data_IF_018943687606
#
_entry.id   IF_018943687606
#
_cell.length_a   1.000
_cell.length_b   1.000
_cell.length_c   1.000
_cell.angle_alpha   90.00
_cell.angle_beta   90.00
_cell.angle_gamma   90.00
#
_symmetry.space_group_name_H-M   'P 1'
#
loop_
_entity.id
_entity.type
_entity.pdbx_description
1 polymer ?
#
# COMPACT_ATOMS: atom_id res chain seq x y z
N UNK A 1 2.46 12.18 4.39
CA UNK A 1 2.86 13.22 3.80
C UNK A 1 2.17 14.54 4.31
N UNK A 2 0.96 14.63 5.17
CA UNK A 2 0.63 15.82 5.63
C UNK A 2 1.74 16.06 6.70
N UNK A 3 2.68 15.53 6.94
CA UNK A 3 3.20 15.80 8.49
C UNK A 3 4.30 16.60 7.81
N UNK A 4 5.09 16.06 6.38
CA UNK A 4 5.58 16.44 5.56
C UNK A 4 5.74 17.89 4.85
N UNK A 5 4.40 18.09 4.86
CA UNK A 5 4.27 19.48 3.64
C UNK A 5 3.93 20.41 4.96
N UNK A 6 3.48 20.18 6.15
CA UNK A 6 3.50 21.19 7.21
C UNK A 6 4.77 21.72 7.56
N UNK A 7 6.17 20.81 7.34
CA UNK A 7 6.94 20.44 8.44
C UNK A 7 8.21 21.72 6.89
N UNK A 8 7.43 21.92 5.64
CA UNK A 8 8.37 22.35 4.01
C UNK A 8 7.59 23.68 4.20
N UNK A 9 6.83 23.82 5.49
CA UNK A 9 6.11 25.57 5.46
C UNK A 9 4.74 25.64 4.17
N UNK A 10 4.34 24.77 3.47
CA UNK A 10 3.07 24.73 3.19
C UNK A 10 2.03 24.79 3.40
N UNK A 11 0.90 25.97 2.49
CA UNK A 11 -0.09 26.21 3.86
C UNK A 11 -1.10 25.44 3.62
N UNK A 12 -1.51 25.42 4.66
CA UNK A 12 -3.13 24.87 5.35
C UNK A 12 -3.74 24.45 3.98
N UNK A 13 -4.02 25.06 3.63
CA UNK A 13 -4.96 24.63 2.36
C UNK A 13 -3.91 23.58 1.18
N UNK A 14 -2.97 23.43 1.23
CA UNK A 14 -2.34 22.42 0.20
C UNK A 14 -1.56 21.43 0.98
N UNK A 15 -1.82 21.53 2.38
CA UNK A 15 -1.52 20.67 3.59
C UNK A 15 -2.80 19.39 3.58
N UNK A 16 -4.10 19.50 3.43
CA UNK A 16 -5.12 19.28 3.31
C UNK A 16 -5.69 18.93 1.74
N UNK A 17 -5.11 19.16 0.60
CA UNK A 17 -5.84 18.59 -0.25
C UNK A 17 -4.89 17.70 -0.94
N UNK A 18 -3.42 17.90 -1.09
CA UNK A 18 -2.92 16.98 -1.87
C UNK A 18 -2.89 15.78 -1.00
N UNK A 19 -2.70 15.23 0.19
CA UNK A 19 -2.96 13.94 -0.04
C UNK A 19 -4.44 13.17 -0.17
N UNK A 20 -5.24 14.14 -0.31
CA UNK A 20 -6.91 13.46 -0.55
C UNK A 20 -6.56 12.88 -2.49
N UNK A 21 -5.81 13.35 -3.14
CA UNK A 21 -5.34 13.10 -4.35
C UNK A 21 -4.71 11.77 -4.21
N UNK A 22 -4.29 11.14 -3.14
CA UNK A 22 -3.48 9.83 -3.16
C UNK A 22 -4.66 8.99 -2.57
N UNK A 23 -5.76 9.18 -2.01
CA UNK A 23 -6.81 8.47 -1.20
C UNK A 23 -7.28 8.26 -2.71
N UNK A 24 -7.90 9.47 -3.61
CA UNK A 24 -8.68 9.49 -5.11
C UNK A 24 -7.76 8.36 -6.15
N UNK A 25 -6.31 8.31 -6.01
CA UNK A 25 -5.61 7.26 -6.47
C UNK A 25 -5.80 5.98 -6.31
N UNK A 26 -5.46 6.03 -4.77
CA UNK A 26 -6.07 4.34 -4.00
C UNK A 26 -7.50 4.02 -4.45
N UNK A 27 -8.06 4.77 -4.36
CA UNK A 27 -9.33 4.37 -4.88
C UNK A 27 -9.39 3.46 -6.48
N UNK A 28 -9.14 4.69 -7.33
CA UNK A 28 -9.07 4.24 -8.43
C UNK A 28 -8.17 3.54 -9.11
N UNK A 29 -6.95 2.62 -7.96
CA UNK A 29 -5.82 1.67 -8.13
C UNK A 29 -6.95 0.30 -7.60
N UNK A 30 -7.53 0.80 -6.68
CA UNK A 30 -8.36 -0.09 -6.07
C UNK A 30 -9.32 -0.80 -7.28
N UNK A 31 -10.56 0.08 -7.60
CA UNK A 31 -11.19 -0.13 -9.26
C UNK A 31 -10.13 -0.91 -10.31
N UNK A 32 -8.87 0.02 -10.42
CA UNK A 32 -8.17 -0.72 -11.93
C UNK A 32 -7.84 -2.07 -11.26
N UNK A 33 -7.67 -2.66 -10.00
CA UNK A 33 -7.77 -3.89 -9.54
C UNK A 33 -8.16 -4.86 -9.36
N UNK A 34 -10.04 -4.20 -9.46
CA UNK A 34 -10.58 -5.56 -9.11
C UNK A 34 -10.88 -5.72 -10.93
N UNK A 35 -10.95 -4.74 -11.62
CA UNK A 35 -11.30 -4.97 -13.18
C UNK A 35 -10.52 -5.86 -14.00
N UNK A 36 -8.81 -5.70 -13.61
CA UNK A 36 -7.71 -6.27 -14.42
C UNK A 36 -7.76 -7.46 -13.63
N UNK A 37 -7.78 -7.86 -12.47
CA UNK A 37 -8.09 -9.32 -11.97
C UNK A 37 -8.88 -10.47 -12.48
N UNK A 38 -9.58 -9.55 -13.00
CA UNK A 38 -11.02 -10.31 -13.67
C UNK A 38 -10.31 -10.98 -14.81
N UNK A 39 -9.16 -10.00 -16.10
CA UNK A 39 -9.24 -10.25 -17.63
C UNK A 39 -7.33 -10.68 -17.52
N UNK A 40 -6.48 -10.71 -16.22
CA UNK A 40 -5.10 -10.48 -16.19
C UNK A 40 -4.77 -11.38 -15.46
N UNK A 41 -3.51 -12.46 -15.29
CA UNK A 41 -2.84 -12.81 -14.65
C UNK A 41 -2.53 -11.87 -13.37
N UNK A 42 -3.13 -12.90 -12.22
CA UNK A 42 -2.73 -12.45 -11.00
C UNK A 42 -1.97 -12.28 -10.66
N UNK A 43 -0.59 -12.78 -11.32
CA UNK A 43 0.63 -12.88 -10.26
C UNK A 43 1.59 -11.54 -11.35
N UNK A 44 1.31 -11.56 -12.47
CA UNK A 44 1.46 -9.92 -13.12
C UNK A 44 0.98 -8.32 -12.44
N UNK A 45 -0.30 -8.67 -11.86
CA UNK A 45 -0.61 -7.47 -11.51
C UNK A 45 -0.55 -7.34 -9.87
N UNK A 46 0.10 -8.42 -9.45
CA UNK A 46 1.66 -8.63 -8.19
C UNK A 46 2.58 -7.74 -7.78
N UNK A 47 3.18 -8.37 -9.18
CA UNK A 47 4.41 -7.90 -9.80
C UNK A 47 4.44 -6.22 -9.99
N UNK A 48 3.24 -6.24 -10.49
CA UNK A 48 3.11 -4.55 -11.01
C UNK A 48 3.33 -3.50 -10.20
N UNK A 49 2.36 -4.04 -9.71
CA UNK A 49 1.92 -3.23 -8.28
C UNK A 49 3.02 -3.16 -7.19
N UNK A 50 3.32 -4.05 -7.03
CA UNK A 50 5.01 -4.46 -5.45
C UNK A 50 5.82 -3.80 -6.45
N UNK A 51 6.13 -3.16 -8.25
CA UNK A 51 7.44 -2.72 -8.29
C UNK A 51 7.15 -0.89 -7.91
N UNK A 52 5.76 -0.57 -7.63
CA UNK A 52 5.26 0.91 -7.29
C UNK A 52 5.83 1.25 -5.85
N UNK A 53 5.18 0.58 -5.49
CA UNK A 53 5.10 0.46 -3.70
C UNK A 53 6.62 0.51 -3.58
N UNK A 54 7.85 -0.25 -3.79
CA UNK A 54 9.00 -0.55 -3.48
C UNK A 54 9.58 0.46 -4.36
N UNK A 55 9.26 1.11 -5.32
CA UNK A 55 10.02 1.99 -5.44
C UNK A 55 9.79 3.20 -4.82
N UNK A 56 8.40 3.97 -4.17
CA UNK A 56 7.77 4.57 -3.34
C UNK A 56 8.68 4.30 -2.00
N UNK A 57 8.62 3.40 -1.78
CA UNK A 57 9.15 3.15 -0.05
C UNK A 57 10.57 3.19 -0.50
N UNK A 58 11.18 2.87 -1.62
CA UNK A 58 13.12 3.21 -1.56
C UNK A 58 13.27 4.80 -1.42
N UNK A 59 12.41 5.23 -1.90
CA UNK A 59 12.76 7.06 -1.95
C UNK A 59 12.17 7.77 -1.36
N UNK A 60 11.12 7.22 0.03
CA UNK A 60 10.85 7.67 1.36
C UNK A 60 12.05 7.31 1.88
N UNK A 61 12.73 6.19 1.84
CA UNK A 61 13.91 5.53 2.70
C UNK A 61 14.64 6.58 2.90
N UNK A 62 15.16 6.66 1.40
CA UNK A 62 16.74 7.55 1.27
C UNK A 62 16.43 9.22 1.67
N UNK A 63 15.06 9.14 2.25
CA UNK A 63 14.82 10.85 2.36
C UNK A 63 15.29 11.97 1.74
N UNK A 64 16.82 12.03 1.80
CA UNK A 64 17.62 13.25 1.42
C UNK A 64 17.16 13.42 -0.81
N UNK A 65 16.24 13.61 -1.03
CA UNK A 65 15.96 13.68 -2.02
C UNK A 65 14.95 14.93 -2.61
N UNK A 66 15.32 15.00 -4.41
CA UNK A 66 14.27 16.88 -4.80
C UNK A 66 12.89 16.55 -3.95
N UNK A 67 12.08 17.83 -3.84
CA UNK A 67 10.72 17.73 -3.41
C UNK A 67 9.77 16.64 -4.27
N UNK A 68 10.47 16.82 -5.39
CA UNK A 68 9.32 16.50 -6.87
C UNK A 68 9.17 14.76 -6.56
N UNK A 69 10.97 14.31 -6.21
CA UNK A 69 10.48 12.84 -6.46
C UNK A 69 9.81 12.56 -5.03
N UNK A 70 9.51 13.44 -3.96
CA UNK A 70 9.06 12.76 -2.76
C UNK A 70 7.19 12.96 -2.80
N UNK A 71 7.23 13.74 -4.09
CA UNK A 71 5.74 13.63 -4.30
C UNK A 71 5.12 12.99 -5.33
N UNK A 72 6.19 12.54 -6.12
CA UNK A 72 6.32 10.92 -6.89
C UNK A 72 6.03 10.01 -6.04
N UNK A 73 7.03 9.58 -5.07
CA UNK A 73 6.94 9.01 -4.39
C UNK A 73 5.58 8.45 -3.61
N UNK A 74 5.42 9.48 -2.73
CA UNK A 74 4.08 9.67 -2.19
C UNK A 74 2.42 9.00 -3.28
N UNK A 75 2.95 9.15 -4.37
CA UNK A 75 1.22 9.56 -5.30
C UNK A 75 2.11 7.93 -5.78
N UNK A 76 2.84 7.32 -5.97
CA UNK A 76 2.97 6.48 -6.81
C UNK A 76 2.65 4.82 -5.30
N UNK A 77 2.88 5.48 -4.29
CA UNK A 77 2.40 4.48 -3.04
C UNK A 77 1.60 4.58 -2.82
N UNK A 78 0.19 5.26 -3.72
CA UNK A 78 -0.85 5.11 -3.62
C UNK A 78 -1.85 4.28 -4.35
N UNK A 79 -0.70 3.12 -5.23
CA UNK A 79 -0.96 2.25 -6.46
C UNK A 79 -1.45 1.31 -5.63
N UNK A 80 -0.80 1.06 -3.88
CA UNK A 80 -0.95 0.35 -3.00
C UNK A 80 -2.45 -0.38 -2.61
N UNK A 81 -3.62 0.46 -2.98
CA UNK A 81 -4.82 -0.11 -3.36
C UNK A 81 -5.17 -0.83 -3.89
N UNK A 82 -4.49 -1.53 -4.99
CA UNK A 82 -4.08 -2.81 -6.19
C UNK A 82 -4.12 -3.95 -5.05
N UNK A 83 -3.63 -3.85 -3.73
CA UNK A 83 -3.35 -5.10 -3.27
C UNK A 83 -5.04 -5.92 -2.79
N UNK A 84 -5.87 -5.25 -1.74
CA UNK A 84 -6.77 -6.39 -1.48
C UNK A 84 -7.90 -6.85 -2.53
N UNK A 85 -7.99 -6.11 -3.59
CA UNK A 85 -8.56 -6.73 -4.69
C UNK A 85 -7.89 -7.90 -5.33
N UNK A 86 -6.63 -7.67 -5.79
CA UNK A 86 -6.15 -9.58 -6.08
C UNK A 86 -5.84 -9.91 -5.22
N UNK A 87 -6.10 -9.71 -3.78
CA UNK A 87 -5.87 -10.88 -2.64
C UNK A 87 -7.32 -11.46 -2.75
N UNK A 88 -8.58 -10.84 -2.77
CA UNK A 88 -9.53 -11.44 -2.50
C UNK A 88 -10.19 -11.85 -3.88
N UNK A 89 -9.57 -11.70 -5.23
CA UNK A 89 -9.71 -11.91 -6.59
C UNK A 89 -9.12 -13.43 -6.53
N UNK A 90 -7.83 -13.93 -5.58
CA UNK A 90 -7.31 -14.80 -5.45
C UNK A 90 -8.12 -15.84 -4.70
N UNK A 91 -8.62 -15.90 -3.32
CA UNK A 91 -9.04 -16.52 -2.65
C UNK A 91 -10.26 -16.78 -3.34
N UNK A 92 -10.73 -15.80 -3.86
CA UNK A 92 -12.29 -16.47 -4.69
C UNK A 92 -12.08 -17.28 -5.52
N UNK A 93 -10.59 -17.30 -6.73
CA UNK A 93 -10.56 -18.30 -7.74
C UNK A 93 -10.14 -19.50 -6.90
N UNK A 94 -9.52 -19.33 -5.97
CA UNK A 94 -8.85 -20.71 -5.16
C UNK A 94 -9.96 -21.17 -4.43
N UNK A 95 -10.98 -21.08 -3.88
CA UNK A 95 -12.12 -21.44 -2.97
C UNK A 95 -13.09 -21.47 -3.93
N UNK A 96 -13.34 -21.80 -4.82
CA UNK A 96 -14.35 -21.64 -6.09
C UNK A 96 -15.44 -22.16 -5.78
N UNK A 97 -15.26 -23.47 -5.45
CA UNK A 97 -16.44 -24.54 -4.62
C UNK A 97 -16.54 -24.61 -3.54
N UNK A 98 -15.62 -23.86 -2.49
CA UNK A 98 -16.25 -24.02 -1.15
C UNK A 98 -16.34 -22.45 -0.33
N UNK A 99 -17.85 -22.52 -0.52
CA UNK A 99 -18.48 -21.39 -0.36
C UNK A 99 -18.70 -21.07 1.38
N UNK A 100 -18.97 -22.21 1.93
CA UNK A 100 -18.18 -21.67 3.26
C UNK A 100 -16.96 -21.17 3.99
N UNK A 101 -15.81 -21.81 3.42
CA UNK A 101 -14.52 -21.78 3.72
C UNK A 101 -13.98 -20.32 2.71
N UNK A 102 -14.76 -20.24 2.25
CA UNK A 102 -14.44 -18.94 1.65
C UNK A 102 -14.51 -17.63 2.49
N UNK A 103 -16.33 -17.80 2.55
CA UNK A 103 -16.58 -16.46 3.76
C UNK A 103 -16.02 -16.35 4.68
N UNK A 104 -15.78 -18.01 5.47
CA UNK A 104 -14.47 -17.73 6.44
C UNK A 104 -13.23 -16.98 6.49
N UNK A 105 -12.91 -16.93 4.79
CA UNK A 105 -11.65 -16.78 5.02
C UNK A 105 -11.32 -15.31 4.69
N UNK A 106 -11.76 -14.68 3.79
CA UNK A 106 -12.40 -13.35 3.30
C UNK A 106 -12.50 -12.93 4.43
N UNK A 107 -13.75 -12.65 5.41
CA UNK A 107 -13.67 -12.33 7.07
C UNK A 107 -12.23 -11.91 8.10
N UNK A 108 -11.54 -13.26 7.85
CA UNK A 108 -10.68 -13.45 9.05
C UNK A 108 -9.64 -12.32 8.25
N UNK A 109 -9.34 -12.40 6.92
CA UNK A 109 -8.46 -12.06 6.69
C UNK A 109 -8.59 -10.13 6.64
N UNK A 110 -9.72 -10.34 6.29
CA UNK A 110 -10.23 -8.27 6.09
C UNK A 110 -10.11 -8.04 7.89
N UNK A 111 -10.70 -8.75 8.90
CA UNK A 111 -10.57 -8.70 10.42
C UNK A 111 -9.00 -8.51 10.66
N UNK A 112 -7.59 -9.16 10.46
CA UNK A 112 -7.03 -9.30 10.66
C UNK A 112 -6.11 -8.21 9.87
N UNK A 113 -6.23 -7.75 8.55
CA UNK A 113 -6.10 -6.72 8.31
C UNK A 113 -6.13 -5.18 8.62
N UNK A 114 -7.42 -4.92 9.41
CA UNK A 114 -7.94 -3.61 10.08
C UNK A 114 -6.88 -3.81 11.47
N UNK A 115 -7.39 -4.74 11.97
CA UNK A 115 -5.82 -5.24 13.17
C UNK A 115 -4.95 -4.48 12.68
N UNK A 116 -4.09 -5.23 12.22
CA UNK A 116 -2.46 -4.69 12.02
C UNK A 116 -2.67 -3.31 11.00
N UNK A 117 -3.45 -2.81 10.27
CA UNK A 117 -3.42 -1.35 10.21
C UNK A 117 -3.59 -0.08 11.08
N UNK A 118 -3.78 -0.79 11.96
CA UNK A 118 -4.83 0.18 13.62
C UNK A 118 -2.63 0.10 14.19
N UNK A 119 -2.06 -1.54 14.75
CA UNK A 119 -0.91 -1.67 15.33
C UNK A 119 0.01 -1.01 14.55
N UNK A 120 0.18 -1.58 13.53
CA UNK A 120 1.63 -1.05 12.98
C UNK A 120 1.73 0.02 12.67
N UNK A 121 1.29 1.00 12.22
CA UNK A 121 1.79 2.19 12.37
C UNK A 121 1.94 2.58 13.62
N UNK A 122 1.30 2.26 14.85
CA UNK A 122 1.58 2.94 16.27
C UNK A 122 3.13 2.40 16.67
N UNK A 123 3.58 1.75 15.90
CA UNK A 123 5.02 1.17 16.73
C UNK A 123 5.54 1.80 15.38
N UNK A 124 4.92 1.70 13.65
CA UNK A 124 6.38 1.94 12.94
C UNK A 124 6.46 3.40 12.61
N UNK A 125 5.54 4.20 12.79
CA UNK A 125 5.47 5.73 12.79
C UNK A 125 4.96 6.47 13.88
N UNK A 126 6.04 6.43 14.67
CA UNK A 126 5.83 7.25 15.98
C UNK A 126 5.42 8.99 15.86
N UNK A 127 4.80 9.52 15.91
CA UNK A 127 4.54 11.13 16.19
C UNK A 127 5.23 12.12 16.09
N UNK A 128 6.64 11.51 16.88
CA UNK A 128 8.04 12.41 17.71
C UNK A 128 8.96 12.12 16.95
N UNK A 129 8.80 11.15 15.63
CA UNK A 129 10.24 11.57 15.06
C UNK A 129 9.92 11.87 13.64
N UNK A 130 8.30 12.15 13.66
CA UNK A 130 7.56 13.00 12.48
C UNK A 130 8.76 14.26 12.22
N UNK A 131 9.22 14.74 11.13
CA UNK A 131 8.67 14.24 9.25
C UNK A 131 9.41 13.18 8.99
N UNK A 132 10.87 12.72 9.70
CA UNK A 132 11.30 11.68 8.75
C UNK A 132 11.25 10.65 9.60
N UNK A 133 10.83 9.05 9.32
CA UNK A 133 10.71 8.29 9.71
C UNK A 133 11.95 7.24 10.05
N UNK A 134 13.10 7.38 10.47
CA UNK A 134 14.08 6.51 9.96
C UNK A 134 13.72 4.92 10.17
N UNK A 135 12.88 4.42 11.22
CA UNK A 135 12.69 3.08 11.23
C UNK A 135 11.21 2.79 10.91
N UNK A 136 10.50 3.68 10.17
CA UNK A 136 9.22 3.42 9.81
C UNK A 136 9.38 2.87 8.10
N UNK A 137 9.98 3.84 7.26
CA UNK A 137 10.37 3.43 5.83
C UNK A 137 11.00 2.03 5.76
N UNK A 138 11.98 1.75 6.45
CA UNK A 138 12.87 0.46 6.17
C UNK A 138 12.06 -0.71 6.64
N UNK A 139 11.46 -0.63 7.69
CA UNK A 139 10.47 -1.93 8.05
C UNK A 139 9.51 -2.07 7.30
N UNK A 140 9.30 -1.04 6.70
CA UNK A 140 7.72 -1.44 5.29
C UNK A 140 8.44 -2.28 4.13
N UNK A 141 9.83 -2.04 4.29
CA UNK A 141 10.46 -3.15 3.35
C UNK A 141 10.49 -3.99 3.41
N UNK A 142 10.97 -4.53 4.73
CA UNK A 142 11.39 -5.89 4.99
C UNK A 142 9.77 -6.67 5.30
N UNK A 143 8.99 -6.16 5.39
CA UNK A 143 7.79 -6.83 5.26
C UNK A 143 7.07 -7.18 3.68
N UNK A 144 7.51 -6.17 2.94
CA UNK A 144 7.68 -6.53 1.30
C UNK A 144 8.45 -7.78 0.99
N UNK A 145 9.49 -7.76 1.50
CA UNK A 145 10.77 -8.85 0.71
C UNK A 145 10.23 -10.37 1.33
N UNK A 146 8.67 -10.74 1.80
CA UNK A 146 8.46 -11.68 2.05
C UNK A 146 7.22 -12.26 1.03
N UNK A 147 6.96 -11.89 0.06
CA UNK A 147 6.83 -12.21 -0.98
C UNK A 147 8.04 -12.96 -2.36
N UNK A 148 8.64 -13.69 -1.66
CA UNK A 148 9.25 -14.78 -2.28
C UNK A 148 7.88 -15.70 -2.60
N UNK A 149 7.92 -15.29 -4.15
CA UNK A 149 6.92 -16.93 -4.61
C UNK A 149 7.67 -17.75 -4.73
N UNK A 150 8.32 -18.65 -4.00
CA UNK A 150 8.53 -19.56 -3.72
C UNK A 150 7.61 -20.41 -4.75
N UNK A 151 7.66 -20.69 -5.99
CA UNK A 151 7.53 -22.13 -6.60
C UNK A 151 5.89 -22.86 -6.14
N UNK A 152 4.76 -22.59 -5.72
CA UNK A 152 3.89 -23.63 -5.52
C UNK A 152 3.50 -23.92 -7.21
N UNK A 153 3.89 -25.23 -7.61
CA UNK A 153 3.39 -25.81 -8.85
C UNK A 153 2.31 -26.24 -8.26
#
# INVERSE_FOLDING_TARGET
>A
MALWLRSAGYSIELVNILPTFIDLLRALSSWLGTTLAGCLSLRGLWTFQASFVFFAVIVLSIWDVTPGLKFAAFYFGGFSGMASPILYSWVNRTLADNYGERGLIISSMMTFGFCTQIWVPLFTFPTVQAPRFPNGYPVSQTMFPGVRFETFC
#
